data_IF_254280827189
#
_entry.id   IF_254280827189
#
_cell.length_a   1.000
_cell.length_b   1.000
_cell.length_c   1.000
_cell.angle_alpha   90.00
_cell.angle_beta   90.00
_cell.angle_gamma   90.00
#
_symmetry.space_group_name_H-M   'P 1'
#
loop_
_entity.id
_entity.type
_entity.pdbx_description
1 polymer ?
#
# COMPACT_ATOMS: atom_id res chain seq x y z
N UNK A 1 12.98 16.70 3.21
CA UNK A 1 12.45 16.74 1.85
C UNK A 1 11.52 15.05 1.88
N UNK A 2 10.20 15.95 2.43
CA UNK A 2 9.35 15.58 3.02
C UNK A 2 7.81 15.56 2.08
N UNK A 3 8.64 13.98 1.55
CA UNK A 3 7.20 13.89 0.42
C UNK A 3 6.08 13.17 1.10
N UNK A 4 4.90 14.27 0.96
CA UNK A 4 4.14 13.74 1.00
C UNK A 4 3.56 12.87 -0.01
N UNK A 5 3.18 11.52 0.56
CA UNK A 5 2.48 10.61 -0.19
C UNK A 5 1.17 10.78 -0.12
N UNK A 6 0.15 11.00 -1.54
CA UNK A 6 -0.83 11.09 -1.39
C UNK A 6 -1.64 10.42 -1.65
N UNK A 7 -1.98 9.47 -0.80
CA UNK A 7 -3.27 7.74 -0.78
C UNK A 7 -4.34 9.10 -1.52
N UNK A 8 -4.68 8.77 -2.99
CA UNK A 8 -5.67 9.26 -3.64
C UNK A 8 -6.56 8.16 -4.37
N UNK A 9 -7.59 9.10 -5.21
CA UNK A 9 -8.52 8.41 -6.14
C UNK A 9 -8.30 9.08 -7.39
N UNK A 10 -8.95 7.91 -8.59
CA UNK A 10 -9.11 8.46 -10.03
C UNK A 10 -8.42 9.76 -10.61
N UNK A 11 -8.90 9.84 -11.69
CA UNK A 11 -8.49 10.50 -13.23
C UNK A 11 -9.55 10.98 -14.37
N UNK A 12 -9.58 11.96 -14.56
CA UNK A 12 -8.33 11.96 -15.57
C UNK A 12 -8.32 13.98 -15.57
N UNK A 13 -7.37 14.54 -16.20
CA UNK A 13 -7.38 15.97 -17.04
C UNK A 13 -7.49 17.08 -16.40
N UNK A 14 -6.50 18.24 -16.81
CA UNK A 14 -6.93 19.33 -16.44
C UNK A 14 -6.73 20.63 -17.98
N UNK A 15 -8.00 21.23 -18.04
CA UNK A 15 -8.03 21.92 -19.52
C UNK A 15 -6.52 23.06 -19.52
N UNK A 16 -5.84 23.07 -20.99
CA UNK A 16 -4.48 23.96 -21.05
C UNK A 16 -4.65 25.44 -21.22
N UNK A 17 -4.74 25.80 -20.10
CA UNK A 17 -5.07 27.45 -20.64
C UNK A 17 -4.08 28.35 -20.99
N UNK A 18 -4.63 29.08 -22.07
CA UNK A 18 -3.31 30.11 -23.06
C UNK A 18 -2.33 30.98 -22.52
N UNK A 19 -1.74 30.72 -21.31
CA UNK A 19 -0.61 31.80 -20.85
C UNK A 19 0.47 31.16 -20.66
N UNK A 20 1.22 30.35 -21.39
CA UNK A 20 2.27 29.73 -20.62
C UNK A 20 3.48 29.64 -22.07
N UNK A 21 3.81 31.15 -22.41
CA UNK A 21 4.81 31.21 -23.46
C UNK A 21 5.95 31.66 -22.14
N UNK A 22 6.87 30.88 -21.66
CA UNK A 22 8.19 30.59 -20.68
C UNK A 22 8.44 29.93 -20.44
N UNK A 23 9.42 29.61 -21.35
CA UNK A 23 10.36 28.27 -21.55
C UNK A 23 10.96 27.74 -20.23
N UNK A 24 11.21 28.67 -19.13
CA UNK A 24 11.59 27.62 -18.21
C UNK A 24 10.54 27.21 -16.99
N UNK A 25 9.38 27.74 -17.31
CA UNK A 25 7.81 26.95 -16.69
C UNK A 25 7.59 25.94 -17.32
N UNK A 26 8.06 25.90 -19.03
CA UNK A 26 8.03 24.35 -19.36
C UNK A 26 8.76 23.73 -18.81
N UNK A 27 10.32 24.36 -18.88
CA UNK A 27 11.86 23.59 -18.57
C UNK A 27 11.36 22.50 -17.03
N UNK A 28 10.61 23.27 -16.00
CA UNK A 28 10.49 22.99 -14.99
C UNK A 28 9.34 21.78 -14.73
N UNK A 29 7.89 22.01 -15.55
CA UNK A 29 6.98 20.80 -15.75
C UNK A 29 7.39 19.69 -16.43
N UNK A 30 8.40 19.82 -17.44
CA UNK A 30 9.11 18.37 -18.05
C UNK A 30 10.17 17.58 -16.77
N UNK A 31 10.38 18.20 -15.54
CA UNK A 31 10.67 17.57 -14.91
C UNK A 31 10.63 17.21 -14.04
N UNK A 32 9.31 16.98 -13.83
CA UNK A 32 7.88 16.10 -12.52
C UNK A 32 6.83 15.86 -13.57
N UNK A 33 7.44 14.22 -13.28
CA UNK A 33 6.80 13.12 -13.33
C UNK A 33 5.77 12.32 -12.12
N UNK A 34 4.95 11.66 -12.58
CA UNK A 34 4.12 11.40 -11.39
C UNK A 34 4.40 10.14 -11.52
N UNK A 35 4.53 9.28 -10.43
CA UNK A 35 4.77 8.11 -10.49
C UNK A 35 3.37 7.08 -9.38
N UNK A 36 2.55 6.43 -9.68
CA UNK A 36 1.90 5.61 -8.83
C UNK A 36 1.23 4.23 -9.38
N UNK A 37 0.79 3.44 -7.89
CA UNK A 37 0.82 2.62 -8.24
C UNK A 37 -0.71 2.56 -7.85
N UNK A 38 -2.14 1.27 -7.79
CA UNK A 38 -3.18 0.93 -7.04
C UNK A 38 -3.22 0.28 -6.51
N UNK A 39 -4.35 -0.44 -5.84
CA UNK A 39 -4.46 -1.73 -4.55
C UNK A 39 -6.05 -1.66 -4.49
N UNK A 40 -6.37 -2.39 -4.42
CA UNK A 40 -7.96 -2.96 -3.76
C UNK A 40 -7.49 -4.36 -3.01
N UNK A 41 -8.65 -4.44 -1.76
CA UNK A 41 -8.95 -5.51 -1.25
C UNK A 41 -10.51 -5.18 -0.81
N UNK A 42 -11.26 -5.92 -1.31
CA UNK A 42 -12.83 -5.87 -0.83
C UNK A 42 -13.34 -4.13 -1.07
N UNK A 43 -13.53 -3.60 -0.19
CA UNK A 43 -14.25 -1.89 0.00
C UNK A 43 -13.32 -1.14 -0.38
N UNK A 44 -11.99 -1.43 0.11
CA UNK A 44 -10.91 -0.54 0.37
C UNK A 44 -9.81 -0.64 -0.83
N UNK A 45 -10.46 0.69 -1.96
CA UNK A 45 -9.26 0.78 -2.87
C UNK A 45 -8.39 2.05 -2.34
N UNK A 46 -6.72 1.89 -2.62
CA UNK A 46 -5.68 2.44 -2.25
C UNK A 46 -4.85 3.13 -3.69
N UNK A 47 -4.51 4.02 -3.46
CA UNK A 47 -3.28 4.79 -4.44
C UNK A 47 -1.88 4.80 -3.52
N UNK A 48 -0.93 4.37 -4.32
CA UNK A 48 0.51 5.21 -3.80
C UNK A 48 0.93 5.74 -4.67
N UNK A 49 0.71 7.91 -4.28
CA UNK A 49 1.34 8.46 -5.58
C UNK A 49 2.78 9.06 -5.31
N UNK A 50 3.83 9.18 -5.98
CA UNK A 50 4.77 10.12 -5.85
C UNK A 50 5.36 11.13 -6.82
N UNK A 51 5.74 12.40 -6.70
CA UNK A 51 5.88 13.13 -7.89
C UNK A 51 7.07 13.69 -7.43
N UNK A 52 7.87 13.31 -8.72
CA UNK A 52 9.44 13.83 -8.65
C UNK A 52 10.15 13.93 -9.93
N UNK A 53 11.78 13.20 -10.31
CA UNK A 53 12.58 13.16 -11.30
C UNK A 53 12.27 11.71 -11.85
N UNK A 54 11.83 11.39 -12.90
CA UNK A 54 11.34 10.27 -13.40
C UNK A 54 12.31 8.66 -12.59
N UNK A 55 13.61 8.71 -12.59
CA UNK A 55 13.94 8.00 -11.43
C UNK A 55 14.01 7.99 -9.86
N UNK A 56 12.85 8.39 -9.92
CA UNK A 56 12.00 8.75 -8.40
C UNK A 56 10.95 8.35 -8.50
N UNK A 57 10.44 8.19 -8.95
CA UNK A 57 8.88 8.14 -9.28
C UNK A 57 8.60 6.39 -9.53
N UNK A 58 9.60 5.60 -10.69
CA UNK A 58 9.11 4.74 -11.44
C UNK A 58 8.90 3.63 -10.40
N UNK A 59 9.62 3.48 -9.07
CA UNK A 59 9.40 2.52 -8.28
C UNK A 59 8.93 2.28 -6.76
N UNK A 60 7.59 2.51 -7.34
CA UNK A 60 6.08 2.65 -6.08
C UNK A 60 5.27 1.34 -6.36
N UNK A 61 4.56 1.12 -5.01
CA UNK A 61 4.15 0.08 -4.87
C UNK A 61 3.19 -0.17 -3.81
N UNK A 62 1.41 -0.16 -4.18
CA UNK A 62 0.89 -0.89 -2.57
C UNK A 62 0.32 -1.65 -2.49
N UNK A 63 0.10 -2.60 -1.53
CA UNK A 63 -0.59 -3.46 -0.99
C UNK A 63 -1.47 -3.31 0.37
N UNK A 64 -2.64 -3.96 -0.26
CA UNK A 64 -3.88 -3.79 0.67
C UNK A 64 -4.14 -5.68 0.94
N UNK A 65 -4.62 -5.57 2.37
CA UNK A 65 -4.81 -7.07 2.81
C UNK A 65 -6.03 -6.61 3.70
N UNK A 66 -6.92 -7.22 3.99
CA UNK A 66 -8.11 -7.17 4.55
C UNK A 66 -8.04 -8.04 5.96
N UNK A 67 -7.93 -7.73 7.30
CA UNK A 67 -7.87 -8.55 8.34
C UNK A 67 -9.12 -9.62 8.55
N UNK A 68 -9.49 -10.12 7.36
CA UNK A 68 -10.78 -10.98 7.66
C UNK A 68 -10.31 -12.54 6.90
N UNK A 69 -10.43 -13.49 7.24
CA UNK A 69 -10.52 -15.12 6.70
C UNK A 69 -11.84 -14.78 5.59
N UNK A 70 -11.94 -15.99 4.75
CA UNK A 70 -12.89 -16.16 4.06
C UNK A 70 -14.09 -17.41 4.60
N UNK A 71 -15.18 -16.20 4.17
CA UNK A 71 -15.75 -17.27 4.68
C UNK A 71 -16.52 -18.44 4.91
N UNK A 72 -16.50 -18.76 6.33
CA UNK A 72 -16.45 -20.57 6.55
C UNK A 72 -14.80 -21.23 6.53
N UNK A 73 -14.18 -20.63 6.73
CA UNK A 73 -12.47 -20.71 7.27
C UNK A 73 -12.06 -19.95 8.51
N UNK A 74 -11.18 -20.54 8.73
CA UNK A 74 -10.37 -20.45 10.26
C UNK A 74 -9.32 -19.59 9.83
N UNK A 75 -8.89 -18.49 10.65
CA UNK A 75 -7.41 -18.18 10.39
C UNK A 75 -6.67 -18.70 10.18
N UNK A 76 -6.42 -19.82 10.91
CA UNK A 76 -5.07 -20.85 10.83
C UNK A 76 -5.29 -21.69 9.40
N UNK A 77 -6.76 -22.18 8.96
CA UNK A 77 -6.70 -22.73 7.79
C UNK A 77 -6.28 -21.90 6.35
N UNK A 78 -7.08 -20.21 6.97
CA UNK A 78 -6.63 -19.64 5.89
C UNK A 78 -5.15 -19.20 5.00
N UNK A 79 -4.20 -19.35 6.75
CA UNK A 79 -2.78 -18.94 6.57
C UNK A 79 -2.30 -20.56 6.06
N UNK A 80 -2.41 -21.33 6.23
CA UNK A 80 -2.06 -22.79 6.14
C UNK A 80 -2.10 -22.84 3.97
N UNK A 81 -3.57 -22.49 3.81
CA UNK A 81 -3.62 -22.45 2.23
C UNK A 81 -2.44 -21.53 2.16
N UNK A 82 -2.45 -20.42 2.38
CA UNK A 82 -1.77 -19.47 2.21
C UNK A 82 0.02 -19.23 2.17
N UNK A 83 0.51 -20.67 2.33
CA UNK A 83 2.06 -20.97 3.35
C UNK A 83 3.00 -21.46 1.81
N UNK A 84 2.43 -21.70 0.78
CA UNK A 84 3.26 -21.69 -0.19
C UNK A 84 3.70 -20.41 -0.87
N UNK A 85 2.99 -19.46 -0.56
CA UNK A 85 4.16 -17.91 -0.73
C UNK A 85 4.92 -17.40 0.44
N UNK A 86 5.02 -18.20 1.40
CA UNK A 86 5.98 -17.54 2.41
C UNK A 86 6.76 -18.21 2.44
N UNK A 87 8.35 -17.86 3.35
CA UNK A 87 8.96 -18.63 3.29
C UNK A 87 9.17 -19.61 4.76
N UNK A 88 9.87 -20.46 5.55
CA UNK A 88 10.02 -20.78 6.59
C UNK A 88 10.25 -19.85 7.93
N UNK A 89 10.96 -18.49 7.43
CA UNK A 89 11.24 -17.73 8.60
C UNK A 89 9.48 -17.50 8.65
N UNK A 90 9.11 -16.88 7.78
CA UNK A 90 7.73 -15.75 7.68
C UNK A 90 6.62 -17.13 8.04
N UNK A 91 6.36 -18.18 7.81
CA UNK A 91 5.46 -19.52 8.32
C UNK A 91 5.91 -19.54 10.41
N UNK A 92 7.13 -19.82 10.19
CA UNK A 92 7.50 -19.04 11.68
C UNK A 92 6.97 -17.87 12.64
N UNK A 93 6.98 -16.95 11.87
CA UNK A 93 6.56 -15.75 12.32
C UNK A 93 5.04 -15.57 12.37
N UNK A 94 4.35 -16.24 11.98
CA UNK A 94 2.64 -16.20 11.56
C UNK A 94 2.08 -17.14 13.30
N UNK A 95 2.92 -17.98 13.77
CA UNK A 95 2.75 -18.41 14.89
C UNK A 95 1.25 -18.68 15.43
N UNK A 96 0.59 -19.21 14.87
CA UNK A 96 -0.87 -20.06 14.66
C UNK A 96 -1.50 -20.66 16.29
N UNK A 97 -0.36 -20.63 17.23
CA UNK A 97 -0.69 -20.91 18.49
C UNK A 97 -0.93 -19.30 19.43
N UNK A 98 -0.91 -18.46 18.49
CA UNK A 98 -1.13 -17.10 19.22
C UNK A 98 -2.94 -16.81 19.22
N UNK A 99 -2.89 -17.24 18.25
CA UNK A 99 -4.61 -17.10 18.24
C UNK A 99 -5.07 -16.24 16.98
N UNK A 100 -6.22 -16.29 16.48
CA UNK A 100 -6.70 -16.04 15.10
C UNK A 100 -6.60 -14.95 14.49
N UNK A 101 -6.63 -13.71 16.02
CA UNK A 101 -6.47 -12.25 15.15
C UNK A 101 -4.75 -12.32 14.91
N UNK A 102 -4.75 -12.65 15.73
CA UNK A 102 -2.39 -12.10 15.40
C UNK A 102 -1.93 -13.11 14.15
N UNK A 103 -2.76 -14.34 14.26
CA UNK A 103 -2.26 -15.25 12.72
C UNK A 103 -2.73 -14.17 11.45
N UNK A 104 -3.90 -13.67 11.69
CA UNK A 104 -4.73 -12.71 10.41
C UNK A 104 -3.90 -11.37 10.43
N UNK A 105 -3.48 -11.17 11.40
CA UNK A 105 -2.80 -9.62 11.15
C UNK A 105 -1.33 -10.18 10.70
N UNK A 106 -0.15 -10.74 11.24
CA UNK A 106 1.04 -11.13 10.53
C UNK A 106 0.86 -12.00 9.35
N UNK A 107 -0.07 -12.34 9.24
CA UNK A 107 -0.69 -13.04 7.55
C UNK A 107 -0.53 -11.74 6.52
N UNK A 108 -1.67 -10.86 6.65
CA UNK A 108 -2.10 -9.52 5.74
C UNK A 108 -1.18 -8.90 6.38
N UNK A 109 0.12 -8.51 6.85
CA UNK A 109 1.16 -8.09 6.94
C UNK A 109 2.11 -8.77 6.07
N UNK A 110 2.66 -9.72 6.30
CA UNK A 110 3.61 -10.20 4.91
C UNK A 110 2.97 -10.50 3.79
N UNK A 111 2.11 -10.19 3.46
CA UNK A 111 1.37 -10.55 2.23
C UNK A 111 0.99 -8.60 2.11
N UNK A 112 0.85 -8.00 2.60
CA UNK A 112 0.87 -6.63 2.05
C UNK A 112 2.04 -6.02 1.74
N UNK A 113 2.90 -5.98 2.35
CA UNK A 113 4.59 -6.15 2.11
C UNK A 113 4.87 -6.79 0.90
N UNK A 114 5.08 -7.91 0.91
CA UNK A 114 4.82 -8.62 -0.84
C UNK A 114 4.46 -7.99 -1.80
N UNK A 115 2.99 -7.61 -1.44
CA UNK A 115 1.95 -7.07 -2.51
C UNK A 115 2.78 -5.86 -2.94
N UNK A 116 3.09 -5.11 -1.96
CA UNK A 116 3.58 -3.91 -2.36
C UNK A 116 4.74 -3.81 -2.85
N UNK A 117 6.13 -4.90 -2.87
CA UNK A 117 7.31 -4.78 -3.47
C UNK A 117 7.03 -5.47 -5.03
N UNK A 118 6.38 -6.37 -5.05
CA UNK A 118 6.03 -7.11 -6.39
C UNK A 118 5.33 -6.30 -7.29
N UNK A 119 4.80 -4.86 -6.60
CA UNK A 119 3.84 -3.96 -7.60
C UNK A 119 5.26 -3.14 -7.87
N UNK A 120 6.00 -2.60 -6.89
CA UNK A 120 6.64 -1.34 -7.07
C UNK A 120 8.05 -1.96 -8.01
N UNK A 121 8.27 -3.30 -7.98
CA UNK A 121 9.17 -3.63 -9.18
C UNK A 121 8.76 -3.96 -10.58
N UNK A 122 7.36 -4.07 -10.76
CA UNK A 122 6.41 -4.01 -12.03
C UNK A 122 6.40 -5.54 -12.20
N UNK A 123 6.65 -6.75 -11.50
CA UNK A 123 6.46 -8.22 -11.67
C UNK A 123 4.85 -7.97 -12.22
N UNK A 124 4.99 -9.35 -13.21
CA UNK A 124 3.71 -9.70 -13.65
C UNK A 124 3.04 -10.72 -12.75
N UNK A 125 1.80 -10.89 -13.08
CA UNK A 125 0.85 -11.75 -12.76
C UNK A 125 1.82 -13.12 -12.32
N UNK A 126 1.81 -14.15 -11.18
CA UNK A 126 2.25 -15.61 -11.31
C UNK A 126 3.75 -15.61 -11.07
N UNK A 127 4.16 -13.98 -10.60
CA UNK A 127 5.68 -14.00 -9.81
C UNK A 127 5.27 -14.91 -8.60
N UNK A 128 6.36 -15.45 -8.09
CA UNK A 128 6.76 -16.44 -6.80
C UNK A 128 7.10 -15.73 -5.84
N UNK A 129 6.26 -15.68 -5.06
CA UNK A 129 5.98 -14.88 -3.24
C UNK A 129 7.13 -15.44 -2.87
N UNK A 130 7.50 -16.55 -2.53
CA UNK A 130 8.31 -17.53 -2.03
C UNK A 130 9.56 -16.97 -1.92
N UNK A 131 10.15 -16.23 -3.16
CA UNK A 131 11.47 -15.64 -3.62
C UNK A 131 11.47 -14.44 -2.65
N UNK A 132 10.40 -14.31 -1.96
CA UNK A 132 11.00 -12.68 -1.13
C UNK A 132 10.69 -13.15 0.09
N UNK A 133 11.63 -12.46 1.53
CA UNK A 133 11.48 -12.55 2.48
C UNK A 133 11.48 -11.30 3.10
N UNK A 134 10.81 -11.57 4.54
CA UNK A 134 10.33 -10.51 4.81
C UNK A 134 10.49 -10.71 6.75
N UNK A 135 11.76 -10.53 7.19
CA UNK A 135 11.47 -10.78 8.68
C UNK A 135 12.04 -9.73 9.44
N UNK A 136 10.33 -9.48 9.88
CA UNK A 136 9.44 -8.38 10.83
C UNK A 136 10.47 -7.42 11.74
N UNK A 137 11.02 -9.02 13.07
CA UNK A 137 11.71 -8.76 13.68
C UNK A 137 12.88 -8.10 13.81
N UNK A 138 13.61 -8.90 12.59
CA UNK A 138 15.49 -8.17 12.48
C UNK A 138 15.09 -7.02 11.71
N UNK A 139 14.01 -6.68 11.13
CA UNK A 139 13.91 -5.59 9.59
C UNK A 139 14.57 -5.83 8.35
N UNK A 140 14.63 -7.17 8.72
CA UNK A 140 15.52 -7.33 7.08
C UNK A 140 14.22 -7.49 6.11
N UNK A 141 14.48 -7.37 4.86
CA UNK A 141 14.05 -7.80 3.35
C UNK A 141 14.89 -8.78 2.38
N UNK A 142 14.72 -9.42 1.94
CA UNK A 142 15.28 -10.26 1.01
C UNK A 142 14.63 -10.82 -0.27
N UNK A 143 15.25 -10.39 -1.29
CA UNK A 143 14.55 -11.04 -2.41
C UNK A 143 15.86 -11.95 -3.10
N UNK A 144 15.51 -13.19 -3.89
CA UNK A 144 16.35 -14.41 -3.95
C UNK A 144 17.75 -14.20 -3.27
N UNK A 145 17.85 -14.13 -2.03
CA UNK A 145 18.93 -14.03 -1.07
C UNK A 145 19.40 -12.76 -0.66
N UNK A 146 19.35 -11.70 -1.70
CA UNK A 146 20.18 -10.71 -2.07
C UNK A 146 18.51 -9.77 -0.56
N UNK A 147 19.54 -8.79 0.05
CA UNK A 147 19.04 -7.87 0.67
C UNK A 147 18.44 -7.05 -0.11
N UNK A 148 17.15 -6.29 -0.08
CA UNK A 148 16.34 -4.94 -0.89
C UNK A 148 16.94 -3.90 -0.10
N UNK A 149 18.19 -3.70 -0.44
CA UNK A 149 18.90 -2.33 -0.16
C UNK A 149 18.49 -1.19 -1.04
N UNK A 150 18.05 -0.19 -0.26
CA UNK A 150 17.69 1.21 -1.22
C UNK A 150 16.07 1.20 -0.82
N UNK A 151 15.45 0.11 -0.12
CA UNK A 151 13.56 -0.10 -0.08
C UNK A 151 13.50 0.93 1.32
N UNK A 152 12.22 1.33 1.25
CA UNK A 152 11.65 1.87 2.18
C UNK A 152 10.49 1.49 2.57
N UNK A 153 10.28 0.84 3.38
CA UNK A 153 8.44 0.11 3.44
C UNK A 153 8.07 0.91 4.63
N UNK A 154 6.73 1.46 3.97
CA UNK A 154 5.76 2.05 5.28
C UNK A 154 4.53 1.48 5.44
N UNK A 155 4.05 0.92 6.84
CA UNK A 155 3.05 0.21 6.89
C UNK A 155 2.28 0.37 8.30
N UNK A 156 0.80 0.48 7.50
CA UNK A 156 -0.29 1.47 8.59
C UNK A 156 -1.44 0.26 8.35
N UNK A 157 -2.58 0.71 9.19
CA UNK A 157 -3.69 0.13 9.34
C UNK A 157 -5.01 0.87 9.06
N UNK A 158 -5.83 0.42 7.95
CA UNK A 158 -7.21 1.44 7.65
C UNK A 158 -7.56 0.46 8.22
N UNK A 159 -9.12 1.58 8.91
CA UNK A 159 -10.23 0.96 9.38
C UNK A 159 -11.42 1.68 8.38
N UNK A 160 -12.57 0.78 7.88
CA UNK A 160 -13.79 1.09 7.60
C UNK A 160 -14.71 0.92 8.09
N UNK A 161 -15.99 1.61 8.50
CA UNK A 161 -16.88 1.76 9.36
C UNK A 161 -18.34 2.00 8.63
N UNK A 162 -19.31 1.23 8.62
CA UNK A 162 -20.67 1.85 8.32
C UNK A 162 -21.78 1.26 9.01
N UNK A 163 -22.90 2.05 8.68
CA UNK A 163 -24.24 1.41 10.09
C UNK A 163 -24.97 0.42 8.80
N UNK A 164 -25.22 -0.59 9.90
CA UNK A 164 -26.64 -1.41 9.01
C UNK A 164 -27.99 -0.66 9.21
N UNK A 165 -28.24 -0.71 7.49
CA UNK A 165 -29.95 0.05 7.19
C UNK A 165 -30.94 -0.82 8.73
N UNK A 166 -31.67 0.07 9.06
CA UNK A 166 -32.79 -0.40 9.98
C UNK A 166 -32.43 -1.15 11.19
N UNK A 167 -30.92 -0.80 11.55
CA UNK A 167 -30.28 -1.61 12.61
C UNK A 167 -29.70 -0.56 13.43
N UNK A 168 -29.11 -1.11 15.03
CA UNK A 168 -27.89 -0.04 15.50
C UNK A 168 -26.72 -1.23 15.46
N UNK A 169 -26.70 -1.68 14.34
CA UNK A 169 -25.04 -2.60 14.57
C UNK A 169 -24.71 -1.34 13.10
N UNK A 170 -23.46 -1.79 13.34
CA UNK A 170 -22.30 -1.23 12.70
C UNK A 170 -21.62 -2.21 11.88
N UNK A 171 -20.90 -2.63 10.58
CA UNK A 171 -19.85 -3.37 10.23
C UNK A 171 -18.74 -2.78 10.22
N UNK A 172 -17.97 -3.18 10.89
CA UNK A 172 -16.07 -2.71 10.50
C UNK A 172 -15.71 -3.70 9.80
N UNK A 173 -14.19 -3.20 8.80
CA UNK A 173 -13.55 -3.92 8.28
C UNK A 173 -12.55 -2.90 8.48
N UNK A 174 -11.43 -4.20 8.94
CA UNK A 174 -10.05 -3.72 9.07
C UNK A 174 -8.89 -4.51 7.99
N UNK A 175 -8.03 -3.47 7.75
CA UNK A 175 -7.00 -3.42 6.36
C UNK A 175 -5.61 -3.18 6.84
N UNK A 176 -4.77 -4.16 6.63
CA UNK A 176 -3.34 -3.85 6.95
C UNK A 176 -2.83 -3.46 5.61
N UNK A 177 -2.19 -2.28 5.71
CA UNK A 177 -1.76 -1.57 4.58
C UNK A 177 -0.54 -1.25 4.16
N UNK A 178 0.47 -1.55 3.31
CA UNK A 178 2.09 -1.18 2.85
C UNK A 178 2.41 -0.80 2.00
N UNK A 179 3.08 -0.11 1.32
CA UNK A 179 3.58 1.11 0.47
C UNK A 179 5.13 0.69 0.16
N UNK A 180 5.56 0.46 -0.74
CA UNK A 180 7.58 -0.05 -1.15
C UNK A 180 7.48 1.19 -1.97
N UNK A 181 8.97 1.96 -1.57
CA UNK A 181 9.27 3.56 -2.05
C UNK A 181 10.49 2.96 -2.23
N UNK A 182 11.27 2.95 -3.44
CA UNK A 182 12.47 2.91 -4.28
C UNK A 182 12.96 4.17 -3.47
N UNK A 183 14.20 4.64 -2.46
CA UNK A 183 14.86 5.49 -2.21
C UNK A 183 16.42 5.88 -1.96
N UNK A 184 16.97 4.53 -2.55
CA UNK A 184 18.41 4.73 -3.17
C UNK A 184 19.17 4.47 -1.74
N UNK A 185 19.17 4.60 -0.59
CA UNK A 185 19.42 4.21 1.12
C UNK A 185 20.31 3.41 0.48
N UNK A 186 21.15 2.94 1.42
CA UNK A 186 22.08 1.78 1.78
C UNK A 186 21.20 0.51 1.96
N UNK A 187 20.58 0.81 2.98
CA UNK A 187 19.59 -0.06 4.09
C UNK A 187 18.23 -0.15 3.68
N UNK A 188 17.45 -1.16 4.09
CA UNK A 188 16.11 -1.40 4.16
C UNK A 188 15.46 -0.61 5.17
N UNK A 189 14.62 0.40 4.67
CA UNK A 189 14.15 1.14 6.04
C UNK A 189 12.69 0.79 6.41
N UNK A 190 12.03 -0.11 7.36
CA UNK A 190 10.64 -0.13 7.98
C UNK A 190 9.82 1.15 8.84
N UNK A 191 9.10 1.56 8.30
CA UNK A 191 8.75 2.82 9.02
C UNK A 191 7.01 2.11 9.24
N UNK A 192 6.54 2.08 10.79
CA UNK A 192 5.71 1.68 11.75
C UNK A 192 4.74 2.66 11.65
N UNK A 193 3.46 3.00 10.85
CA UNK A 193 2.47 4.41 11.41
C UNK A 193 1.50 3.89 12.27
N UNK A 194 1.66 4.39 13.11
CA UNK A 194 0.92 3.93 14.67
C UNK A 194 0.40 5.88 14.98
N UNK A 195 0.95 6.89 14.76
CA UNK A 195 0.79 7.99 15.53
C UNK A 195 -0.66 8.05 14.12
N UNK A 196 -1.55 8.39 14.18
CA UNK A 196 -3.22 9.05 13.08
C UNK A 196 -2.32 10.34 12.46
N UNK A 197 -1.65 11.46 13.62
CA UNK A 197 -1.28 12.57 13.07
C UNK A 197 -0.19 12.53 12.02
N UNK A 198 0.56 11.65 12.45
CA UNK A 198 2.22 11.28 11.45
C UNK A 198 1.13 10.50 10.41
N UNK A 199 0.23 9.96 10.08
CA UNK A 199 -0.30 9.08 9.04
C UNK A 199 -1.11 10.23 8.32
N UNK A 200 -2.08 11.36 8.80
CA UNK A 200 -2.31 12.00 8.28
C UNK A 200 -2.02 13.24 7.35
N UNK A 201 -0.41 13.22 7.68
CA UNK A 201 0.24 13.56 6.88
C UNK A 201 0.70 13.35 5.51
N UNK A 202 0.46 12.28 5.07
CA UNK A 202 0.81 11.23 4.17
C UNK A 202 0.00 10.15 3.79
N UNK A 203 -1.30 10.38 3.97
CA UNK A 203 -2.24 9.12 3.77
C UNK A 203 -3.32 10.17 3.97
N UNK A 204 -4.46 10.18 2.94
CA UNK A 204 -5.50 10.75 3.18
C UNK A 204 -6.72 9.95 2.59
N UNK A 205 -7.50 9.85 3.56
CA UNK A 205 -8.89 8.83 3.63
C UNK A 205 -9.65 9.60 2.73
N UNK A 206 -10.59 9.20 1.67
CA UNK A 206 -11.49 10.02 0.98
C UNK A 206 -12.81 9.50 0.52
N UNK A 207 -13.73 9.80 1.54
CA UNK A 207 -15.31 8.79 1.39
C UNK A 207 -15.71 9.60 -0.13
N UNK A 208 -16.85 8.01 -0.77
CA UNK A 208 -17.11 8.27 -1.65
C UNK A 208 -18.09 9.50 -2.10
N UNK A 209 -18.48 10.43 -0.91
CA UNK A 209 -19.45 11.94 -1.17
C UNK A 209 -18.27 12.58 -1.17
N UNK A 210 -17.34 12.29 -0.36
CA UNK A 210 -16.25 13.28 -0.42
C UNK A 210 -15.57 13.64 -2.50
N UNK A 211 -15.81 12.28 -2.87
CA UNK A 211 -15.11 12.25 -4.22
C UNK A 211 -16.40 12.87 -4.97
N UNK A 212 -17.63 12.45 -4.96
CA UNK A 212 -18.74 13.14 -5.71
C UNK A 212 -19.15 14.47 -5.63
N UNK A 213 -18.60 15.01 -4.33
CA UNK A 213 -18.35 16.62 -4.35
C UNK A 213 -17.48 17.10 -5.13
N UNK A 214 -16.42 16.52 -5.76
CA UNK A 214 -15.71 16.88 -6.26
C UNK A 214 -15.70 16.39 -7.94
N UNK A 215 -16.52 15.09 -8.37
CA UNK A 215 -16.89 14.84 -9.45
C UNK A 215 -17.31 16.15 -10.27
N UNK A 216 -18.31 16.46 -9.84
CA UNK A 216 -18.84 17.67 -10.82
C UNK A 216 -17.90 18.90 -11.06
N UNK A 217 -16.55 19.08 -10.31
CA UNK A 217 -15.45 20.04 -10.68
C UNK A 217 -14.93 19.71 -11.48
N UNK A 218 -14.46 17.75 -11.88
CA UNK A 218 -14.11 17.62 -12.59
C UNK A 218 -14.58 17.26 -14.43
N UNK A 219 -15.56 17.70 -14.87
CA UNK A 219 -16.29 17.58 -16.03
C UNK A 219 -16.96 19.18 -16.81
N UNK A 220 -16.40 19.99 -15.77
CA UNK A 220 -16.41 21.65 -16.24
C UNK A 220 -14.83 21.50 -16.69
#
# INVERSE_FOLDING_TARGET
>A
MDCPILVWMLFTNREMTKEDDNPVAAASRARSMIGYHTSYDHNLVGMAMTQGRREDVVNIGIGIKELTAPPGMSANDFAISLYHKLTPTEQAFIAPEQGEEIVMRRLCLLLALKQAYIKAIGQPMGFDWSRLEFNIPEKIATGDGRPLAGWEFRVWTAELGWPVPDTEDHIEQKYQCACAFFRRTRDTRFIWQNDSKELESWVQFITLDQLLNVADKLVE
#
